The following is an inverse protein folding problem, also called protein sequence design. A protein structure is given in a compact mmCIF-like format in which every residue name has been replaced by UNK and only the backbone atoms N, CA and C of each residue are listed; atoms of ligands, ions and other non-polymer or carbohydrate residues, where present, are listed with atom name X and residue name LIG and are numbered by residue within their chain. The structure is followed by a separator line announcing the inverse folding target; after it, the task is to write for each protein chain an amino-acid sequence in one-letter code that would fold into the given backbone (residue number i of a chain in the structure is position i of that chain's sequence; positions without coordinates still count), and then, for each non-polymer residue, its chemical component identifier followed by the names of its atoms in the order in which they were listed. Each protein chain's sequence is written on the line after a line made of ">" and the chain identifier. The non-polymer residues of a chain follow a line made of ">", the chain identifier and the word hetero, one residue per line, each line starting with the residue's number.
data_IF_832928711754
#
_entry.id   IF_832928711754
#
_cell.length_a   1.000
_cell.length_b   1.000
_cell.length_c   1.000
_cell.angle_alpha   90.00
_cell.angle_beta   90.00
_cell.angle_gamma   90.00
#
_symmetry.space_group_name_H-M   'P 1'
#
loop_
_entity.id
_entity.type
_entity.pdbx_description
1 polymer ?
#
# COMPACT_ATOMS: atom_id res chain seq x y z
N UNK A 1 30.47 0.36 -8.27
CA UNK A 1 28.78 -0.36 -7.95
C UNK A 1 28.65 -1.30 -8.90
N UNK A 2 27.53 -2.24 -8.80
CA UNK A 2 27.16 -3.45 -9.89
C UNK A 2 26.25 -2.55 -10.26
N UNK A 3 26.02 -3.71 -11.86
CA UNK A 3 25.52 -2.97 -12.94
C UNK A 3 22.98 -3.35 -12.15
N UNK A 4 23.40 -3.85 -11.55
CA UNK A 4 22.24 -4.28 -10.78
C UNK A 4 21.42 -3.14 -10.19
N UNK A 5 22.35 -2.40 -9.29
CA UNK A 5 21.79 -1.05 -8.45
C UNK A 5 21.35 0.44 -9.94
N UNK A 6 21.90 0.28 -10.86
CA UNK A 6 21.86 1.29 -12.03
C UNK A 6 20.64 0.62 -12.71
N UNK A 7 20.66 -0.78 -12.84
CA UNK A 7 19.06 -1.12 -13.26
C UNK A 7 17.96 -0.28 -12.19
N UNK A 8 17.94 -0.89 -11.05
CA UNK A 8 17.24 -0.54 -9.83
C UNK A 8 16.98 0.97 -10.28
N UNK A 9 17.50 1.66 -9.82
CA UNK A 9 17.48 3.47 -10.02
C UNK A 9 16.62 3.74 -11.54
N UNK A 10 16.65 2.83 -12.53
CA UNK A 10 16.34 2.97 -13.78
C UNK A 10 14.86 2.87 -13.55
N UNK A 11 14.63 1.65 -12.55
CA UNK A 11 13.44 0.95 -12.48
C UNK A 11 12.72 1.70 -11.77
N UNK A 12 12.63 2.91 -10.51
CA UNK A 12 12.65 3.64 -9.52
C UNK A 12 11.92 4.64 -10.42
N UNK A 13 12.58 5.18 -11.66
CA UNK A 13 12.31 6.37 -12.33
C UNK A 13 11.43 6.36 -13.16
N UNK A 14 10.98 4.98 -13.27
CA UNK A 14 9.93 4.54 -13.92
C UNK A 14 8.68 4.79 -13.28
N UNK A 15 9.08 3.80 -12.32
CA UNK A 15 7.53 4.17 -11.38
C UNK A 15 7.15 5.23 -11.09
N UNK A 16 8.69 6.22 -10.87
CA UNK A 16 8.35 7.42 -10.13
C UNK A 16 7.31 8.09 -11.30
N UNK A 17 7.61 7.99 -12.33
CA UNK A 17 7.18 8.39 -13.32
C UNK A 17 5.57 8.19 -13.82
N UNK A 18 5.21 6.51 -13.84
CA UNK A 18 3.87 5.84 -13.65
C UNK A 18 3.12 6.68 -12.24
N UNK A 19 3.49 6.50 -11.54
CA UNK A 19 3.04 7.50 -9.88
C UNK A 19 2.58 8.59 -10.57
N UNK A 20 3.08 9.69 -11.31
CA UNK A 20 3.36 10.84 -11.31
C UNK A 20 1.98 10.83 -12.77
N UNK A 21 2.37 10.45 -13.39
CA UNK A 21 0.79 10.04 -14.36
C UNK A 21 -0.53 9.60 -13.62
N UNK A 22 -0.19 8.90 -12.64
CA UNK A 22 -1.69 8.43 -12.19
C UNK A 22 -2.06 9.29 -11.06
N UNK A 23 -0.94 10.14 -10.75
CA UNK A 23 -1.54 11.64 -9.71
C UNK A 23 -2.69 12.21 -10.61
N UNK A 24 -2.15 12.81 -11.39
CA UNK A 24 -2.33 13.63 -12.66
C UNK A 24 -3.63 12.92 -12.72
N UNK A 25 -4.05 11.63 -13.34
CA UNK A 25 -5.28 11.24 -13.62
C UNK A 25 -6.07 11.23 -12.11
N UNK A 26 -5.54 10.91 -10.93
CA UNK A 26 -6.39 10.75 -9.66
C UNK A 26 -7.17 11.93 -9.59
N UNK A 27 -6.11 13.46 -9.75
CA UNK A 27 -6.73 14.74 -9.37
C UNK A 27 -7.66 14.99 -10.72
N UNK A 28 -7.27 14.75 -11.43
CA UNK A 28 -8.72 15.09 -12.93
C UNK A 28 -9.81 14.69 -12.88
N UNK A 29 -9.75 13.30 -12.20
CA UNK A 29 -10.81 12.64 -11.99
C UNK A 29 -11.81 12.81 -10.61
N UNK A 30 -10.93 13.40 -9.77
CA UNK A 30 -12.10 14.35 -8.61
C UNK A 30 -12.32 15.61 -9.72
N UNK A 31 -11.60 16.10 -9.68
CA UNK A 31 -11.66 17.46 -10.30
C UNK A 31 -13.07 18.34 -10.73
N UNK A 32 -13.91 19.69 -10.32
CA UNK A 32 -14.55 20.19 -10.90
C UNK A 32 -14.33 21.03 -12.20
N UNK A 33 -15.06 20.55 -13.58
CA UNK A 33 -15.08 21.20 -14.62
C UNK A 33 -15.32 22.80 -14.53
N UNK A 34 -16.58 23.16 -13.86
CA UNK A 34 -16.54 24.38 -13.84
C UNK A 34 -15.76 25.47 -12.71
N UNK A 35 -15.36 25.20 -11.71
CA UNK A 35 -14.85 25.92 -10.91
C UNK A 35 -13.21 25.73 -10.14
N UNK A 36 -12.19 25.09 -11.73
CA UNK A 36 -11.00 24.56 -11.67
C UNK A 36 -9.78 26.03 -11.26
N UNK A 37 -9.15 25.87 -10.23
CA UNK A 37 -8.05 26.72 -10.65
C UNK A 37 -6.72 25.90 -10.85
N UNK A 38 -5.84 26.54 -11.82
CA UNK A 38 -4.85 26.08 -12.21
C UNK A 38 -3.68 25.62 -11.21
N UNK A 39 -3.34 26.49 -10.37
CA UNK A 39 -2.23 27.03 -9.27
C UNK A 39 -2.85 26.02 -8.50
N UNK A 40 -4.05 25.21 -7.32
CA UNK A 40 -4.70 24.22 -7.05
C UNK A 40 -4.57 22.90 -7.48
N UNK A 41 -4.49 22.68 -8.57
CA UNK A 41 -4.71 21.76 -9.55
C UNK A 41 -3.16 21.65 -9.90
N UNK A 42 -2.45 22.26 -9.92
CA UNK A 42 -0.82 22.01 -10.12
C UNK A 42 -0.02 21.25 -8.74
N UNK A 43 -0.76 22.25 -7.52
CA UNK A 43 0.34 22.08 -6.48
C UNK A 43 -0.28 20.73 -5.81
N UNK A 44 -1.60 20.26 -6.09
CA UNK A 44 -2.01 18.76 -5.66
C UNK A 44 -1.68 18.17 -6.04
N UNK A 45 -1.51 18.30 -7.75
CA UNK A 45 -0.90 17.23 -8.62
C UNK A 45 1.06 16.93 -8.29
N UNK A 46 1.52 17.85 -7.80
CA UNK A 46 2.75 18.37 -7.45
C UNK A 46 3.35 17.51 -5.88
N UNK A 47 2.31 17.33 -4.96
CA UNK A 47 2.15 17.77 -3.53
C UNK A 47 1.98 15.82 -3.55
N UNK A 48 0.83 15.37 -4.48
CA UNK A 48 0.62 13.76 -4.40
C UNK A 48 1.56 12.67 -5.25
N UNK A 49 2.60 13.25 -6.29
CA UNK A 49 3.68 12.73 -6.96
C UNK A 49 4.78 12.72 -6.09
N UNK A 50 4.75 13.58 -4.68
CA UNK A 50 6.09 13.65 -3.96
C UNK A 50 6.12 12.81 -2.89
N UNK A 51 4.33 12.88 -2.62
CA UNK A 51 3.82 11.73 -1.55
C UNK A 51 4.52 10.21 -2.19
N UNK A 52 3.66 9.90 -3.35
CA UNK A 52 4.24 8.44 -4.10
C UNK A 52 5.35 8.29 -4.26
N UNK A 53 6.31 9.00 -4.24
CA UNK A 53 7.56 9.06 -4.53
C UNK A 53 8.47 8.71 -3.29
N UNK A 54 7.72 9.12 -2.62
CA UNK A 54 8.13 8.90 -1.10
C UNK A 54 7.79 7.34 -0.36
N UNK A 55 6.84 7.19 -0.88
CA UNK A 55 6.70 5.83 -0.59
C UNK A 55 7.30 4.81 -1.10
N UNK A 56 7.27 4.87 -3.14
CA UNK A 56 7.55 4.40 -3.78
C UNK A 56 9.11 3.83 -3.83
N UNK A 57 9.91 4.67 -2.80
CA UNK A 57 11.35 4.66 -2.03
C UNK A 57 11.79 3.34 -1.63
N UNK A 58 10.19 3.23 -0.85
CA UNK A 58 11.13 1.80 0.25
C UNK A 58 11.47 0.77 -0.28
N UNK A 59 10.77 0.30 -1.41
CA UNK A 59 11.36 -0.99 -1.94
C UNK A 59 12.71 -0.86 -2.68
N UNK A 60 12.85 -0.02 -3.10
CA UNK A 60 14.41 0.52 -3.62
C UNK A 60 15.13 0.58 -2.30
N UNK A 61 14.72 1.10 -1.72
CA UNK A 61 15.78 0.90 -0.18
C UNK A 61 16.02 -0.32 0.50
N UNK A 62 14.92 -0.97 0.35
CA UNK A 62 15.04 -2.07 0.29
C UNK A 62 15.93 -3.45 -0.33
N UNK A 63 15.53 -3.33 -1.77
CA UNK A 63 16.43 -4.06 -2.40
C UNK A 63 18.13 -3.37 -2.42
N UNK A 64 18.08 -2.35 -2.79
CA UNK A 64 19.77 -1.77 -2.57
C UNK A 64 20.93 -2.30 -1.26
N UNK A 65 19.94 -2.23 0.01
CA UNK A 65 20.58 -3.07 1.14
C UNK A 65 20.78 -4.64 1.14
N UNK A 66 19.43 -5.10 0.27
CA UNK A 66 18.85 -6.57 0.28
C UNK A 66 20.48 -7.08 -0.55
N UNK A 67 21.08 -6.53 -1.80
CA UNK A 67 21.96 -6.82 -2.69
C UNK A 67 23.06 -6.67 -2.35
N UNK A 68 23.51 -6.48 -0.76
CA UNK A 68 24.72 -6.59 -0.38
C UNK A 68 25.36 -7.67 0.41
N UNK A 69 24.72 -8.31 0.67
CA UNK A 69 24.77 -10.03 1.04
C UNK A 69 24.51 -10.77 0.13
N UNK A 70 25.76 -11.89 0.01
CA UNK A 70 25.36 -12.78 -0.58
C UNK A 70 24.42 -14.24 0.02
N UNK A 71 23.44 -14.52 0.05
CA UNK A 71 22.40 -15.44 0.24
C UNK A 71 23.03 -16.97 0.26
N UNK A 72 23.90 -17.14 -0.17
CA UNK A 72 24.52 -18.74 -0.53
C UNK A 72 25.58 -19.14 0.80
N UNK A 73 26.49 -17.53 0.77
CA UNK A 73 27.47 -17.87 2.19
C UNK A 73 26.90 -16.94 3.45
N UNK A 74 26.08 -16.53 3.21
CA UNK A 74 25.75 -15.40 4.65
C UNK A 74 26.57 -14.27 4.49
N UNK A 75 27.48 -14.06 3.84
CA UNK A 75 28.77 -12.89 3.44
C UNK A 75 28.24 -11.64 3.10
N UNK A 76 28.92 -10.59 3.14
CA UNK A 76 28.85 -9.59 2.56
C UNK A 76 29.86 -10.04 0.68
N UNK A 77 28.48 -9.19 -0.10
CA UNK A 77 29.31 -9.14 -1.53
C UNK A 77 30.84 -8.56 -1.31
N UNK A 78 31.68 -9.10 -2.64
CA UNK A 78 33.13 -8.56 -2.37
C UNK A 78 33.28 -6.71 -2.34
N UNK A 79 32.06 -6.01 -3.40
CA UNK A 79 31.80 -4.85 -3.62
C UNK A 79 31.18 -4.01 -2.81
N UNK A 80 30.90 -4.38 -1.34
CA UNK A 80 29.89 -4.31 -0.75
C UNK A 80 30.46 -3.48 0.46
N UNK A 81 31.34 -2.69 0.04
CA UNK A 81 32.43 -2.13 1.18
C UNK A 81 31.40 -0.90 1.98
N UNK A 82 31.82 -0.53 3.23
CA UNK A 82 31.85 0.47 3.90
C UNK A 82 31.51 1.28 2.99
N UNK A 83 32.44 2.38 2.71
CA UNK A 83 31.98 3.78 1.47
C UNK A 83 31.27 3.58 0.39
N UNK A 84 31.35 2.13 -0.54
CA UNK A 84 30.42 2.03 -1.14
C UNK A 84 28.78 1.91 -0.69
N UNK A 85 28.54 1.34 0.54
CA UNK A 85 27.26 1.29 1.46
C UNK A 85 27.08 2.45 2.36
N UNK A 86 27.86 3.49 2.09
CA UNK A 86 27.54 4.43 2.97
C UNK A 86 26.89 5.71 1.98
N UNK A 87 27.95 5.74 0.62
CA UNK A 87 27.06 6.79 -0.46
C UNK A 87 25.79 6.02 -1.42
N UNK A 88 25.48 4.55 -1.03
CA UNK A 88 24.29 4.21 -1.74
C UNK A 88 23.13 4.61 -1.06
N UNK A 89 23.40 4.45 0.83
CA UNK A 89 21.85 4.81 1.25
C UNK A 89 22.24 6.05 1.60
N UNK A 90 22.91 7.37 1.57
CA UNK A 90 23.12 8.70 1.58
C UNK A 90 22.42 9.04 0.44
N UNK A 91 22.24 8.71 -0.92
CA UNK A 91 21.29 8.79 -1.59
C UNK A 91 20.29 8.89 -1.41
N UNK A 92 19.71 7.88 -0.65
CA UNK A 92 18.45 7.25 -0.61
C UNK A 92 18.31 7.97 0.52
N UNK A 93 18.87 8.72 1.86
CA UNK A 93 18.41 9.41 2.72
C UNK A 93 18.41 10.84 2.23
N UNK A 94 19.32 11.11 1.35
CA UNK A 94 19.12 12.59 0.54
C UNK A 94 17.49 13.13 -0.17
N UNK A 95 17.39 11.84 -0.75
CA UNK A 95 16.14 11.86 -1.15
C UNK A 95 15.18 11.93 -0.23
N UNK A 96 14.80 11.00 0.60
CA UNK A 96 14.06 11.07 1.83
C UNK A 96 13.70 12.51 2.69
N UNK A 97 14.60 13.26 3.09
CA UNK A 97 15.27 14.26 3.29
C UNK A 97 14.52 15.32 2.18
N UNK A 98 15.23 15.56 1.31
CA UNK A 98 13.96 16.43 0.15
C UNK A 98 12.68 16.17 -0.32
N UNK A 99 12.19 15.42 -0.46
CA UNK A 99 10.82 14.90 -0.60
C UNK A 99 9.79 15.42 1.28
N UNK A 100 10.34 15.26 2.42
CA UNK A 100 9.55 15.40 2.77
C UNK A 100 9.82 17.07 3.55
N UNK A 101 11.05 17.50 3.31
CA UNK A 101 11.11 19.05 3.58
C UNK A 101 10.10 19.85 2.28
N UNK A 102 9.95 19.33 0.58
CA UNK A 102 9.31 19.97 -0.15
C UNK A 102 7.73 19.58 0.22
N UNK A 103 7.20 18.62 0.80
CA UNK A 103 6.00 17.82 1.70
C UNK A 103 5.72 19.27 2.82
N UNK A 104 6.61 19.25 3.58
CA UNK A 104 6.59 19.99 4.45
C UNK A 104 6.03 21.56 4.23
N UNK A 105 7.12 21.66 3.52
CA UNK A 105 6.34 23.40 2.43
C UNK A 105 4.78 23.37 1.86
N UNK A 106 4.19 22.53 1.45
CA UNK A 106 3.34 22.37 0.94
C UNK A 106 2.05 21.87 2.11
N UNK A 107 2.41 21.47 3.12
CA UNK A 107 1.22 20.90 4.18
C UNK A 107 1.01 21.80 5.32
N UNK A 108 1.91 22.99 5.75
CA UNK A 108 2.71 23.73 6.64
C UNK A 108 2.31 24.85 6.98
N UNK A 109 2.07 25.82 5.82
CA UNK A 109 2.52 27.10 6.34
C UNK A 109 1.67 27.69 7.34
N UNK A 110 0.45 27.24 7.50
CA UNK A 110 -0.83 28.46 8.54
C UNK A 110 -0.71 27.06 10.48
N UNK A 111 -0.89 26.01 10.03
CA UNK A 111 -1.58 25.48 11.40
C UNK A 111 -0.21 24.48 12.66
N UNK A 112 0.47 24.12 11.43
CA UNK A 112 1.66 24.28 12.84
C UNK A 112 3.01 24.72 12.96
N UNK A 113 3.14 25.55 11.93
CA UNK A 113 3.52 27.08 12.50
C UNK A 113 3.41 27.69 13.98
N UNK A 114 1.78 27.58 13.85
CA UNK A 114 1.14 28.58 15.48
C UNK A 114 1.11 27.48 16.28
N UNK A 115 0.87 26.14 16.05
CA UNK A 115 1.42 25.29 17.39
C UNK A 115 2.71 25.23 17.52
N UNK A 116 3.42 25.18 17.22
CA UNK A 116 5.20 24.98 17.32
C UNK A 116 5.32 26.35 17.90
N UNK A 117 4.52 27.56 17.61
CA UNK A 117 4.94 28.85 18.66
C UNK A 117 4.64 28.90 20.14
N UNK A 118 3.16 28.36 19.83
CA UNK A 118 2.90 28.15 21.21
C UNK A 118 2.99 27.08 22.03
N UNK A 119 3.85 25.50 21.63
CA UNK A 119 4.22 24.91 22.12
C UNK A 119 6.10 25.11 22.50
N UNK A 120 6.39 26.04 21.74
CA UNK A 120 7.72 26.47 21.86
C UNK A 120 8.24 27.64 22.71
N UNK A 121 7.09 28.09 23.30
CA UNK A 121 7.14 29.08 24.70
C UNK A 121 6.80 28.38 25.87
N UNK A 122 6.35 27.35 25.70
CA UNK A 122 5.88 26.36 27.06
C UNK A 122 7.46 25.93 27.08
N UNK A 123 8.06 25.67 26.28
CA UNK A 123 9.06 24.74 26.84
C UNK A 123 10.25 25.89 26.77
N UNK A 124 10.26 26.23 28.22
CA UNK A 124 11.06 26.79 28.55
C UNK A 124 11.73 26.52 29.88
N UNK A 125 13.42 26.07 29.38
CA UNK A 125 14.02 25.96 30.72
C UNK A 125 13.97 26.67 32.06
N UNK A 126 13.91 26.38 32.65
CA UNK A 126 13.50 27.04 33.97
C UNK A 126 14.81 27.37 34.83
N UNK A 127 15.70 28.34 34.25
CA UNK A 127 17.01 28.61 34.28
C UNK A 127 17.63 29.27 33.04
N UNK A 128 17.56 30.86 33.62
CA UNK A 128 17.91 31.65 32.60
C UNK A 128 19.67 31.64 32.81
N UNK A 129 20.17 31.46 31.58
CA UNK A 129 21.21 31.80 32.01
C UNK A 129 22.12 33.23 31.55
N UNK A 130 23.16 33.74 32.24
CA UNK A 130 23.17 35.07 31.74
C UNK A 130 24.19 35.77 30.88
N UNK A 131 23.65 36.46 29.81
CA UNK A 131 24.92 36.88 28.74
C UNK A 131 24.85 36.16 27.17
N UNK A 132 24.06 36.49 26.32
CA UNK A 132 23.69 35.62 25.19
C UNK A 132 25.09 36.41 23.97
N UNK A 133 26.17 35.15 23.98
CA UNK A 133 26.57 35.17 22.63
C UNK A 133 26.17 34.45 21.44
N UNK A 134 26.71 34.97 20.41
CA UNK A 134 26.10 34.45 19.11
C UNK A 134 27.14 32.97 18.76
N UNK A 135 28.18 32.53 19.29
CA UNK A 135 28.81 31.63 19.03
C UNK A 135 28.05 30.27 20.30
N UNK A 136 27.25 30.85 21.62
CA UNK A 136 26.17 29.30 22.33
C UNK A 136 25.03 28.90 21.27
N UNK A 137 24.51 30.21 20.09
CA UNK A 137 23.29 30.06 19.53
C UNK A 137 23.51 29.28 18.33
N UNK A 138 25.34 29.78 17.59
CA UNK A 138 25.52 28.17 16.74
C UNK A 138 25.75 26.80 17.36
N UNK A 139 26.48 26.71 18.62
CA UNK A 139 26.38 25.77 19.28
C UNK A 139 25.42 24.53 19.54
N UNK A 140 24.16 25.71 19.81
CA UNK A 140 22.93 24.99 20.03
C UNK A 140 22.04 24.73 18.56
N UNK A 141 22.19 25.04 17.74
CA UNK A 141 21.91 24.27 16.03
C UNK A 141 22.73 23.30 15.53
N UNK A 142 24.18 23.16 16.19
CA UNK A 142 25.11 22.41 15.68
C UNK A 142 25.42 21.03 16.54
N UNK A 143 24.55 21.53 17.89
CA UNK A 143 24.90 20.11 18.94
C UNK A 143 23.35 19.37 19.41
N UNK A 144 23.08 18.18 18.59
CA UNK A 144 22.31 17.89 19.13
C UNK A 144 20.77 18.62 19.33
N UNK A 145 20.41 19.12 19.55
CA UNK A 145 19.04 19.91 19.67
C UNK A 145 17.95 20.16 18.58
N UNK A 146 19.24 20.41 17.59
CA UNK A 146 18.54 20.73 16.32
C UNK A 146 17.67 19.41 15.63
N UNK A 147 18.66 17.98 15.82
CA UNK A 147 18.24 16.99 15.62
C UNK A 147 16.64 16.37 15.98
N UNK A 148 17.01 16.60 17.54
CA UNK A 148 16.32 15.98 18.62
C UNK A 148 14.59 16.73 18.14
N UNK A 149 14.86 18.34 18.08
CA UNK A 149 13.57 19.08 17.13
C UNK A 149 13.07 19.05 16.01
N UNK A 150 13.86 18.27 15.09
CA UNK A 150 13.52 17.60 13.59
C UNK A 150 12.52 16.78 13.55
N UNK A 151 13.21 15.78 14.50
CA UNK A 151 12.50 14.31 14.58
C UNK A 151 11.33 14.19 14.82
N UNK A 152 10.73 15.38 16.63
CA UNK A 152 10.11 15.79 16.90
C UNK A 152 8.93 16.07 15.72
N UNK A 153 9.26 17.05 15.07
CA UNK A 153 8.41 17.48 14.23
C UNK A 153 7.92 16.34 13.03
N UNK A 154 8.89 15.87 12.92
CA UNK A 154 8.77 14.60 11.62
C UNK A 154 7.62 13.74 12.44
N UNK A 155 7.92 13.32 13.56
CA UNK A 155 6.91 12.65 14.31
C UNK A 155 5.76 12.98 14.54
N UNK A 156 5.51 14.41 14.80
CA UNK A 156 3.93 15.19 14.79
C UNK A 156 3.32 14.79 13.49
N UNK A 157 3.83 15.17 12.48
CA UNK A 157 3.35 14.67 11.01
C UNK A 157 2.77 13.37 10.67
N UNK A 158 3.45 12.18 11.42
CA UNK A 158 2.42 11.21 11.53
C UNK A 158 1.08 11.10 12.03
N UNK A 159 1.00 11.84 13.40
CA UNK A 159 0.02 11.77 14.23
C UNK A 159 -1.59 11.88 13.40
N UNK A 160 -1.38 13.05 12.26
CA UNK A 160 -2.62 13.37 11.73
C UNK A 160 -2.89 12.07 10.52
N UNK A 161 -1.82 11.74 10.08
CA UNK A 161 -1.97 10.03 9.42
C UNK A 161 -2.64 9.29 10.28
N UNK A 162 -1.74 8.81 11.06
CA UNK A 162 -2.95 7.69 11.81
C UNK A 162 -4.12 7.89 12.14
N UNK A 163 -4.43 9.13 12.36
CA UNK A 163 -5.72 9.73 12.81
C UNK A 163 -6.71 8.90 11.40
N UNK A 164 -6.12 9.58 9.96
CA UNK A 164 -6.94 9.30 8.90
C UNK A 164 -6.54 8.16 8.56
N UNK A 165 -5.58 7.51 8.74
CA UNK A 165 -5.89 6.00 8.90
C UNK A 165 -6.68 5.26 9.16
N UNK A 166 -6.90 5.41 10.85
CA UNK A 166 -7.87 4.69 11.30
C UNK A 166 -9.59 4.60 10.97
N UNK A 167 -9.66 6.60 10.65
CA UNK A 167 -11.05 6.58 10.42
C UNK A 167 -11.43 6.33 8.91
N UNK A 168 -10.26 6.77 7.80
CA UNK A 168 -10.69 6.23 6.34
C UNK A 168 -9.78 5.38 5.88
N UNK A 169 -8.89 4.68 6.33
CA UNK A 169 -8.35 3.98 5.79
C UNK A 169 -9.11 2.46 6.06
N UNK A 170 -9.21 2.34 7.39
CA UNK A 170 -9.85 0.98 7.67
C UNK A 170 -11.14 0.22 7.40
N UNK A 171 -12.17 1.30 7.45
CA UNK A 171 -12.94 1.32 6.28
C UNK A 171 -13.24 1.48 5.56
N UNK A 172 -12.19 2.14 4.93
CA UNK A 172 -12.38 1.96 2.91
C UNK A 172 -11.74 0.67 2.56
N UNK A 173 -11.07 0.14 3.75
CA UNK A 173 -10.26 -1.53 3.28
C UNK A 173 -11.44 -2.57 3.73
N UNK A 174 -11.99 -2.50 4.34
CA UNK A 174 -13.02 -3.28 4.72
C UNK A 174 -14.16 -3.28 3.41
N UNK A 175 -14.46 -2.07 2.79
CA UNK A 175 -15.75 -1.83 1.88
C UNK A 175 -14.55 -2.82 0.88
N UNK A 176 -13.84 -2.82 0.49
CA UNK A 176 -12.99 -3.20 -0.46
C UNK A 176 -13.08 -4.78 -0.25
N UNK A 177 -12.41 -5.25 1.07
CA UNK A 177 -12.27 -6.77 0.99
C UNK A 177 -14.08 -7.49 0.78
N UNK A 178 -14.67 -6.64 1.24
CA UNK A 178 -16.04 -6.96 1.22
C UNK A 178 -16.71 -6.90 0.16
N UNK A 179 -16.47 -5.73 -1.05
CA UNK A 179 -16.92 -6.01 -2.35
C UNK A 179 -16.02 -7.44 -2.96
N UNK A 180 -14.89 -7.64 -2.83
CA UNK A 180 -14.15 -8.86 -3.53
C UNK A 180 -14.68 -10.24 -2.85
N UNK A 181 -15.43 -10.25 -1.58
CA UNK A 181 -15.88 -11.15 -1.52
C UNK A 181 -17.12 -11.68 -1.90
N UNK A 182 -17.92 -10.48 -2.12
CA UNK A 182 -19.00 -10.26 -2.61
C UNK A 182 -19.34 -10.64 -3.96
N UNK A 183 -18.48 -9.95 -4.68
CA UNK A 183 -18.11 -10.80 -6.31
C UNK A 183 -18.10 -12.04 -6.68
N UNK A 184 -16.90 -12.37 -5.63
CA UNK A 184 -16.56 -13.59 -5.73
C UNK A 184 -18.04 -14.54 -5.53
N UNK A 185 -18.80 -14.47 -4.19
CA UNK A 185 -19.89 -15.49 -4.37
C UNK A 185 -20.55 -14.88 -5.23
N UNK A 186 -20.72 -14.41 -5.76
CA UNK A 186 -22.07 -13.80 -6.84
C UNK A 186 -21.80 -14.99 -7.90
N UNK A 187 -20.57 -14.43 -8.93
CA UNK A 187 -20.04 -15.38 -9.83
C UNK A 187 -19.61 -16.93 -9.29
N UNK A 188 -19.71 -17.72 -8.27
CA UNK A 188 -19.83 -18.53 -7.99
C UNK A 188 -21.12 -19.36 -7.74
N UNK A 189 -22.45 -18.58 -7.52
CA UNK A 189 -23.91 -18.81 -7.34
C UNK A 189 -24.23 -19.13 -8.81
N UNK A 190 -23.40 -17.46 -9.68
CA UNK A 190 -23.92 -17.59 -11.54
C UNK A 190 -23.19 -18.94 -12.33
N UNK A 191 -22.26 -19.76 -11.80
CA UNK A 191 -21.90 -21.02 -11.97
C UNK A 191 -22.47 -22.16 -11.67
N UNK A 192 -22.82 -21.99 -10.37
CA UNK A 192 -23.50 -23.71 -9.90
C UNK A 192 -24.97 -23.59 -10.64
N UNK A 193 -26.18 -22.07 -11.02
CA UNK A 193 -27.14 -21.75 -11.87
C UNK A 193 -27.10 -22.28 -13.51
N UNK A 194 -25.56 -22.09 -13.50
CA UNK A 194 -25.13 -22.59 -15.42
C UNK A 194 -25.26 -23.95 -15.48
N UNK A 195 -24.27 -24.92 -14.36
CA UNK A 195 -24.22 -25.78 -14.19
C UNK A 195 -25.09 -26.98 -14.04
N UNK A 196 -25.99 -26.49 -12.95
CA UNK A 196 -27.64 -27.14 -13.18
C UNK A 196 -28.13 -27.23 -14.41
N UNK A 197 -28.37 -25.78 -15.12
CA UNK A 197 -28.89 -25.98 -16.58
C UNK A 197 -28.35 -26.76 -17.32
N UNK A 198 -26.70 -27.12 -17.26
CA UNK A 198 -26.44 -28.30 -18.18
C UNK A 198 -26.50 -29.19 -17.84
N UNK A 199 -26.70 -29.44 -16.78
CA UNK A 199 -26.93 -31.11 -16.22
C UNK A 199 -28.34 -31.73 -17.03
N UNK A 200 -29.69 -30.47 -16.44
CA UNK A 200 -31.06 -30.73 -17.32
C UNK A 200 -30.61 -31.28 -18.53
N UNK A 201 -29.87 -30.47 -19.71
CA UNK A 201 -30.22 -30.17 -20.63
C UNK A 201 -29.72 -31.59 -21.32
N UNK A 202 -28.22 -32.03 -20.07
CA UNK A 202 -27.67 -33.44 -21.07
C UNK A 202 -28.66 -35.19 -20.59
N UNK A 203 -29.45 -34.33 -19.13
CA UNK A 203 -30.57 -35.46 -18.56
C UNK A 203 -31.74 -35.74 -19.73
N UNK A 204 -32.08 -34.66 -20.62
CA UNK A 204 -33.01 -34.22 -21.74
C UNK A 204 -32.19 -35.15 -22.91
N UNK A 205 -31.33 -34.78 -23.11
CA UNK A 205 -30.40 -35.63 -23.96
C UNK A 205 -30.48 -37.24 -24.25
N UNK A 206 -30.21 -37.59 -23.21
CA UNK A 206 -30.32 -38.72 -22.62
C UNK A 206 -31.10 -39.33 -22.29
N UNK A 207 -32.61 -39.05 -22.24
CA UNK A 207 -34.00 -39.24 -22.47
C UNK A 207 -34.19 -39.95 -23.67
N UNK A 208 -34.22 -38.86 -24.82
CA UNK A 208 -34.52 -38.78 -26.16
C UNK A 208 -33.46 -40.16 -26.62
N UNK A 209 -32.03 -40.36 -26.52
CA UNK A 209 -31.02 -41.36 -26.65
C UNK A 209 -31.85 -42.31 -26.39
N UNK A 210 -32.32 -42.50 -25.04
CA UNK A 210 -32.44 -43.89 -24.57
C UNK A 210 -33.67 -44.23 -24.82
N UNK A 211 -34.52 -43.57 -25.13
CA UNK A 211 -35.76 -43.92 -26.21
C UNK A 211 -35.90 -44.53 -27.45
N UNK A 212 -34.92 -43.91 -27.76
CA UNK A 212 -34.48 -44.56 -29.19
C UNK A 212 -33.43 -45.77 -29.07
N UNK A 213 -32.54 -45.69 -27.94
CA UNK A 213 -31.84 -47.12 -27.98
C UNK A 213 -32.37 -48.11 -27.95
N UNK A 214 -33.46 -48.67 -27.58
CA UNK A 214 -34.23 -49.46 -27.40
C UNK A 214 -35.02 -50.37 -28.64
N UNK A 215 -35.59 -49.37 -29.29
CA UNK A 215 -36.48 -49.24 -30.39
C UNK A 215 -35.86 -49.33 -31.82
N UNK A 216 -35.86 -50.27 -32.79
CA UNK A 216 -35.48 -50.23 -34.75
C UNK A 216 -36.12 -48.97 -34.93
N UNK A 217 -36.48 -48.16 -34.67
CA UNK A 217 -37.78 -46.81 -34.83
C UNK A 217 -36.67 -45.93 -35.49
N UNK A 218 -36.60 -45.20 -36.95
CA UNK A 218 -36.15 -44.17 -36.86
C UNK A 218 -36.33 -42.91 -35.94
N UNK A 219 -35.60 -42.19 -35.95
CA UNK A 219 -35.72 -40.96 -35.03
C UNK A 219 -36.84 -39.79 -35.56
N UNK A 220 -37.96 -39.41 -35.20
CA UNK A 220 -38.65 -38.39 -35.47
C UNK A 220 -38.10 -36.92 -35.82
N UNK A 221 -38.48 -36.24 -36.94
CA UNK A 221 -38.39 -35.07 -37.38
C UNK A 221 -38.47 -34.36 -36.09
N UNK A 222 -39.01 -34.07 -35.68
CA UNK A 222 -39.77 -32.90 -33.75
C UNK A 222 -38.21 -33.55 -32.95
N UNK A 223 -38.15 -35.03 -32.64
CA UNK A 223 -37.39 -35.15 -31.62
C UNK A 223 -35.84 -35.11 -32.21
N UNK A 224 -35.67 -35.39 -33.26
CA UNK A 224 -34.53 -34.45 -34.06
C UNK A 224 -34.08 -33.14 -33.99
N UNK A 225 -34.72 -32.25 -34.31
CA UNK A 225 -35.04 -30.75 -34.18
C UNK A 225 -34.87 -30.41 -32.63
N UNK A 226 -35.51 -31.01 -31.95
CA UNK A 226 -35.27 -31.09 -30.36
C UNK A 226 -33.72 -30.75 -29.73
N UNK A 227 -33.07 -32.46 -30.37
CA UNK A 227 -31.97 -32.95 -30.21
C UNK A 227 -31.19 -31.66 -30.33
N UNK A 228 -30.84 -31.26 -31.50
CA UNK A 228 -30.18 -30.19 -32.26
C UNK A 228 -30.43 -28.88 -31.22
N UNK A 229 -30.99 -28.57 -30.80
CA UNK A 229 -31.80 -27.28 -30.20
C UNK A 229 -30.78 -27.61 -28.54
N UNK A 230 -31.24 -28.79 -27.86
CA UNK A 230 -30.18 -29.16 -27.02
C UNK A 230 -28.84 -29.10 -26.75
N UNK A 231 -28.22 -29.37 -27.93
CA UNK A 231 -27.02 -29.40 -28.61
C UNK A 231 -26.67 -28.27 -28.40
N UNK A 232 -26.77 -27.48 -28.86
CA UNK A 232 -26.57 -26.55 -29.39
C UNK A 232 -26.71 -25.12 -28.10
N UNK A 233 -27.77 -25.61 -27.36
CA UNK A 233 -27.56 -25.16 -25.47
C UNK A 233 -26.82 -25.63 -24.88
N UNK A 234 -26.23 -26.74 -24.66
CA UNK A 234 -25.18 -27.20 -24.15
C UNK A 234 -23.97 -26.65 -24.63
N UNK A 235 -23.42 -26.64 -25.77
CA UNK A 235 -22.32 -25.48 -26.46
C UNK A 235 -22.54 -23.94 -25.60
N UNK A 236 -23.05 -23.50 -25.55
CA UNK A 236 -23.35 -22.21 -24.85
C UNK A 236 -23.39 -22.35 -23.48
N UNK A 237 -24.09 -23.22 -22.96
CA UNK A 237 -23.59 -23.41 -21.58
C UNK A 237 -22.25 -24.06 -21.26
N UNK A 238 -21.57 -25.22 -21.79
CA UNK A 238 -19.80 -25.18 -21.26
C UNK A 238 -18.81 -24.06 -21.84
N UNK A 239 -19.47 -22.86 -22.69
CA UNK A 239 -18.65 -22.00 -23.33
C UNK A 239 -18.82 -20.86 -21.99
N UNK A 240 -19.93 -21.00 -21.20
CA UNK A 240 -19.92 -20.00 -20.24
C UNK A 240 -19.48 -20.38 -18.92
N UNK A 241 -19.14 -21.74 -18.62
CA UNK A 241 -18.36 -22.51 -18.04
C UNK A 241 -17.08 -22.34 -18.05
N UNK A 242 -16.27 -22.84 -19.02
CA UNK A 242 -15.17 -22.42 -19.48
C UNK A 242 -14.84 -20.87 -19.19
N UNK A 243 -15.60 -20.21 -19.35
CA UNK A 243 -14.85 -18.88 -19.33
C UNK A 243 -14.61 -18.32 -17.99
N UNK A 244 -15.49 -19.07 -16.76
CA UNK A 244 -15.33 -18.80 -15.30
C UNK A 244 -13.98 -19.57 -14.47
N UNK A 245 -14.03 -20.90 -14.76
CA UNK A 245 -13.04 -21.63 -14.65
C UNK A 245 -11.66 -21.37 -15.50
N UNK A 246 -11.50 -20.60 -16.27
CA UNK A 246 -10.45 -19.97 -16.74
C UNK A 246 -9.92 -18.84 -16.03
N UNK A 247 -11.21 -17.91 -15.79
CA UNK A 247 -10.73 -17.00 -14.89
C UNK A 247 -10.37 -16.96 -13.57
N UNK A 248 -11.10 -18.36 -12.78
CA UNK A 248 -10.38 -18.25 -11.60
C UNK A 248 -9.29 -19.12 -11.05
N UNK A 249 -8.75 -20.29 -12.75
CA UNK A 249 -7.30 -20.23 -12.42
C UNK A 249 -6.63 -19.17 -12.80
N UNK A 250 -6.86 -18.66 -13.34
CA UNK A 250 -6.13 -17.60 -13.84
C UNK A 250 -6.02 -16.34 -12.64
N UNK A 251 -6.39 -16.31 -11.64
CA UNK A 251 -6.85 -15.60 -11.01
C UNK A 251 -5.75 -15.63 -9.60
N UNK A 252 -6.31 -17.29 -9.14
CA UNK A 252 -5.48 -18.05 -7.94
C UNK A 252 -4.45 -18.16 -8.42
N UNK A 253 -3.94 -18.54 -9.56
CA UNK A 253 -2.40 -18.71 -9.92
C UNK A 253 -1.73 -17.55 -10.12
N UNK A 254 -2.36 -16.21 -10.33
CA UNK A 254 -1.64 -14.81 -10.08
C UNK A 254 -1.49 -14.47 -8.91
N UNK A 255 -2.49 -14.66 -7.86
CA UNK A 255 -2.45 -14.43 -6.66
C UNK A 255 -1.05 -15.63 -5.67
N UNK A 256 -1.52 -16.83 -6.05
CA UNK A 256 -0.41 -17.91 -5.42
C UNK A 256 0.99 -17.01 -6.48
N UNK A 257 1.07 -16.96 -7.34
CA UNK A 257 2.14 -16.73 -8.44
C UNK A 257 2.96 -15.18 -7.71
N UNK A 258 2.13 -14.37 -7.47
CA UNK A 258 2.46 -13.28 -6.80
C UNK A 258 2.57 -13.35 -5.20
N UNK A 259 2.07 -14.51 -4.80
CA UNK A 259 2.84 -14.82 -3.35
C UNK A 259 4.12 -15.57 -3.35
N UNK A 260 4.52 -16.38 -4.42
CA UNK A 260 5.62 -17.22 -4.42
C UNK A 260 6.96 -16.53 -5.10
N UNK A 261 7.40 -15.41 -5.42
CA UNK A 261 8.73 -14.73 -5.94
C UNK A 261 9.20 -13.56 -5.16
N UNK A 262 8.91 -13.79 -3.32
CA UNK A 262 9.84 -12.98 -2.78
C UNK A 262 11.49 -13.19 -3.07
N UNK A 263 11.64 -13.26 -3.95
CA UNK A 263 13.11 -13.61 -4.39
C UNK A 263 13.62 -13.13 -5.71
N UNK A 264 12.80 -12.50 -6.64
CA UNK A 264 12.84 -12.37 -7.30
C UNK A 264 12.99 -11.06 -7.89
N UNK A 265 13.55 -10.01 -7.84
CA UNK A 265 13.53 -8.63 -8.63
C UNK A 265 13.05 -8.62 -9.94
N UNK A 266 12.37 -7.82 -10.91
CA UNK A 266 11.85 -6.31 -10.07
C UNK A 266 10.25 -7.00 -9.55
N UNK A 267 9.79 -8.18 -9.18
CA UNK A 267 8.18 -8.91 -9.24
C UNK A 267 8.50 -7.88 -7.80
N UNK A 268 9.35 -8.24 -6.66
CA UNK A 268 8.91 -7.47 -5.04
C UNK A 268 8.34 -6.00 -5.27
N UNK A 269 8.90 -5.32 -6.00
CA UNK A 269 9.32 -3.54 -6.12
C UNK A 269 7.55 -3.72 -6.66
N UNK A 270 7.28 -4.34 -7.76
CA UNK A 270 6.06 -3.98 -8.66
C UNK A 270 4.40 -4.39 -7.29
N UNK A 271 4.83 -5.82 -6.47
CA UNK A 271 3.77 -6.46 -5.50
C UNK A 271 4.04 -5.24 -4.40
N UNK A 272 5.17 -4.46 -3.91
CA UNK A 272 4.94 -3.55 -2.78
C UNK A 272 4.50 -2.73 -3.13
N UNK A 273 4.54 -1.91 -4.49
CA UNK A 273 3.84 -0.84 -5.04
C UNK A 273 2.67 -0.98 -5.45
N UNK A 274 1.87 -2.79 -5.78
CA UNK A 274 0.44 -2.71 -6.02
C UNK A 274 0.04 -2.56 -4.22
N UNK A 275 0.53 -3.25 -3.25
CA UNK A 275 -0.20 -2.78 -1.72
C UNK A 275 0.09 -1.48 -1.54
N UNK A 276 0.88 -0.33 -1.60
CA UNK A 276 0.59 0.94 -1.80
C UNK A 276 -0.42 1.47 -2.20
N UNK A 277 -0.54 1.52 -3.17
CA UNK A 277 -1.83 1.77 -4.06
C UNK A 277 -3.13 1.41 -3.78
N UNK A 278 -2.89 0.02 -3.32
CA UNK A 278 -4.63 -0.33 -2.09
C UNK A 278 -4.86 0.49 -1.28
N UNK A 279 -3.73 0.14 -0.32
CA UNK A 279 -3.85 1.19 0.68
C UNK A 279 -4.94 2.67 0.16
N UNK A 280 -3.48 3.30 -0.58
CA UNK A 280 -3.83 4.70 -1.11
C UNK A 280 -5.40 4.80 -1.57
N UNK A 281 -5.67 3.87 -2.75
CA UNK A 281 -7.15 3.69 -3.00
C UNK A 281 -8.05 3.37 -2.28
N UNK A 282 -8.21 2.43 -0.92
CA UNK A 282 -9.14 2.64 0.30
C UNK A 282 -9.39 3.49 1.11
N UNK A 283 -7.81 4.25 1.23
CA UNK A 283 -8.61 5.51 1.78
C UNK A 283 -9.13 6.37 1.13
N UNK A 284 -9.24 6.90 -0.44
CA UNK A 284 -9.99 7.34 -1.12
C UNK A 284 -10.88 6.93 -1.44
N UNK A 285 -11.48 5.90 -1.59
CA UNK A 285 -13.06 5.50 -1.12
C UNK A 285 -13.56 5.80 -0.05
N UNK A 286 -12.83 5.42 1.36
CA UNK A 286 -13.25 5.68 2.57
C UNK A 286 -13.49 6.89 2.74
N UNK A 287 -12.57 8.25 2.39
CA UNK A 287 -12.71 9.58 2.24
C UNK A 287 -14.26 10.06 0.99
N UNK A 288 -14.20 9.37 0.21
CA UNK A 288 -15.60 9.73 -0.81
C UNK A 288 -16.84 8.87 0.05
N UNK A 289 -16.98 8.00 0.63
CA UNK A 289 -18.05 7.58 1.16
C UNK A 289 -18.09 7.87 2.60
N UNK A 290 -17.26 8.60 3.60
CA UNK A 290 -17.50 9.04 5.01
C UNK A 290 -17.68 10.63 4.67
N UNK A 291 -16.96 11.08 3.93
CA UNK A 291 -17.31 12.65 3.98
C UNK A 291 -15.92 13.20 4.65
N UNK A 292 -15.26 14.32 4.24
CA UNK A 292 -14.73 15.25 5.23
C UNK A 292 -15.51 15.85 6.05
N UNK A 293 -15.42 15.48 7.81
CA UNK A 293 -16.62 15.98 9.03
C UNK A 293 -15.16 16.41 9.80
N UNK A 294 -15.84 17.43 10.22
CA UNK A 294 -14.61 18.04 11.50
C UNK A 294 -15.97 18.55 12.65
N UNK A 295 -15.40 17.84 13.79
CA UNK A 295 -16.37 18.26 15.40
C UNK A 295 -17.32 18.04 14.65
N UNK A 296 -17.75 16.87 14.06
CA UNK A 296 -19.21 16.46 14.13
C UNK A 296 -20.17 16.96 12.74
N UNK A 297 -19.80 18.01 12.20
CA UNK A 297 -20.31 19.21 10.91
C UNK A 297 -19.78 18.40 9.66
N UNK A 298 -20.30 18.08 8.63
CA UNK A 298 -19.90 17.68 7.66
C UNK A 298 -19.27 18.54 6.47
N UNK A 299 -17.97 19.15 6.26
CA UNK A 299 -17.39 19.93 5.81
C UNK A 299 -17.36 19.98 4.13
N UNK A 300 -16.79 19.35 3.81
CA UNK A 300 -16.62 18.95 2.39
C UNK A 300 -16.77 17.53 2.08
N UNK A 301 -17.90 16.78 0.53
CA UNK A 301 -18.09 15.90 0.22
C UNK A 301 -17.36 15.71 -0.84
N UNK A 302 -16.81 14.57 -0.79
CA UNK A 302 -16.04 14.72 -2.46
C UNK A 302 -16.73 13.86 -3.15
N UNK A 303 -16.87 14.50 -4.38
CA UNK A 303 -17.88 13.93 -5.58
C UNK A 303 -17.01 14.03 -7.22
N UNK A 304 -17.01 12.78 -7.79
CA UNK A 304 -16.55 12.45 -9.02
C UNK A 304 -16.82 13.47 -9.78
N UNK A 305 -15.90 14.37 -10.45
CA UNK A 305 -15.75 15.56 -11.14
C UNK A 305 -16.53 16.97 -10.92
N UNK A 306 -17.00 16.96 -9.53
CA UNK A 306 -17.57 18.32 -9.10
C UNK A 306 -17.16 18.57 -7.59
N UNK A 307 -15.93 18.30 -7.54
CA UNK A 307 -14.81 18.64 -6.64
C UNK A 307 -13.91 19.55 -6.66
N UNK A 308 -14.59 20.81 -5.75
CA UNK A 308 -13.92 22.20 -5.53
C UNK A 308 -12.68 22.67 -5.50
N UNK A 309 -11.95 23.39 -5.86
CA UNK A 309 -10.17 22.92 -5.63
C UNK A 309 -10.20 22.95 -4.23
N UNK A 310 -10.81 23.72 -3.17
CA UNK A 310 -10.63 23.81 -1.58
C UNK A 310 -10.77 22.02 -0.94
N UNK A 311 -12.02 21.34 -1.75
CA UNK A 311 -12.18 20.38 -1.51
C UNK A 311 -10.91 19.20 -2.03
N UNK A 312 -10.35 19.36 -2.75
CA UNK A 312 -8.83 18.71 -4.00
C UNK A 312 -7.82 18.99 -2.95
N UNK A 313 -7.70 20.31 -2.29
CA UNK A 313 -5.81 20.32 -1.58
C UNK A 313 -6.35 19.90 -0.34
N UNK A 314 -7.86 19.92 0.47
CA UNK A 314 -8.09 19.01 1.82
C UNK A 314 -7.71 17.24 1.46
N UNK A 315 -8.44 16.94 0.30
CA UNK A 315 -8.35 15.38 0.08
C UNK A 315 -6.92 14.74 -0.25
N UNK A 316 -5.81 15.97 -1.12
CA UNK A 316 -4.91 15.55 -1.13
C UNK A 316 -3.59 15.49 -0.21
N UNK A 317 -4.09 16.29 0.79
CA UNK A 317 -3.49 16.63 2.54
C UNK A 317 -3.84 15.74 3.06
N UNK A 318 -4.97 15.04 3.60
CA UNK A 318 -5.46 13.65 4.05
C UNK A 318 -4.16 12.76 3.07
N UNK A 319 -4.74 12.42 2.20
CA UNK A 319 -4.12 11.33 1.81
C UNK A 319 -2.69 11.59 1.87
N UNK A 320 -2.30 12.39 1.59
CA UNK A 320 -0.53 12.61 1.50
C UNK A 320 -0.51 12.17 3.13
N UNK A 321 -1.05 12.22 3.81
CA UNK A 321 -0.79 12.18 5.52
C UNK A 321 -1.26 10.52 6.30
N UNK A 322 -2.07 10.04 4.97
CA UNK A 322 -2.23 8.82 5.02
C UNK A 322 -1.49 7.58 4.37
N UNK A 323 -0.20 8.25 3.83
CA UNK A 323 0.53 7.63 2.44
C UNK A 323 2.08 7.72 4.15
N UNK A 324 2.39 8.84 4.44
CA UNK A 324 3.03 8.67 5.46
C UNK A 324 2.59 7.87 6.96
N UNK A 325 1.39 8.18 7.03
CA UNK A 325 1.29 6.60 8.32
C UNK A 325 1.11 5.20 7.93
N UNK A 326 0.77 5.20 6.25
CA UNK A 326 1.44 3.90 5.68
C UNK A 326 3.03 3.08 6.03
N UNK A 327 3.94 4.09 5.30
CA UNK A 327 5.05 4.73 5.89
C UNK A 327 5.97 3.26 7.39
N UNK A 328 4.83 4.42 7.89
CA UNK A 328 5.14 3.79 9.32
C UNK A 328 4.66 2.34 9.74
N UNK A 329 3.04 2.36 9.06
CA UNK A 329 2.63 0.54 9.87
C UNK A 329 3.52 0.11 8.46
N UNK A 330 4.03 -0.10 7.48
CA UNK A 330 4.49 -1.27 6.57
C UNK A 330 6.07 -1.21 7.89
N UNK A 331 6.98 -0.26 8.21
CA UNK A 331 7.59 -0.51 8.59
C UNK A 331 8.33 -1.04 9.63
N UNK A 332 6.84 -0.54 11.09
CA UNK A 332 7.13 -1.27 12.09
C UNK A 332 5.91 -2.85 12.36
N UNK A 333 4.84 -2.67 11.59
CA UNK A 333 3.79 -3.65 11.58
C UNK A 333 3.33 -4.52 10.90
N UNK A 334 3.40 -4.72 9.83
CA UNK A 334 3.04 -5.25 8.42
C UNK A 334 4.73 -6.51 8.03
N UNK A 335 5.23 -5.54 7.81
CA UNK A 335 6.61 -6.86 7.94
C UNK A 335 7.56 -6.23 8.19
N UNK A 336 8.05 -6.39 9.57
CA UNK A 336 9.63 -5.34 10.48
C UNK A 336 10.82 -5.95 9.72
N UNK A 337 10.57 -7.30 9.69
CA UNK A 337 12.08 -7.80 9.13
C UNK A 337 12.28 -7.81 7.94
N UNK A 338 11.52 -7.61 6.82
CA UNK A 338 11.86 -7.22 5.73
C UNK A 338 11.82 -5.65 4.92
N UNK A 339 11.02 -5.20 6.05
CA UNK A 339 11.34 -3.37 5.39
C UNK A 339 12.51 -3.02 6.49
N UNK A 340 13.05 -3.62 7.44
CA UNK A 340 14.46 -3.28 8.09
C UNK A 340 15.40 -3.90 7.60
N UNK A 341 15.87 -4.89 7.34
CA UNK A 341 16.62 -5.70 6.59
C UNK A 341 16.43 -6.70 5.32
N UNK A 342 15.27 -6.22 4.67
CA UNK A 342 14.93 -6.65 3.28
C UNK A 342 15.21 -8.31 3.55
N UNK A 343 15.86 -8.83 2.27
CA UNK A 343 16.17 -10.37 2.22
C UNK A 343 17.62 -10.60 2.59
N UNK A 344 18.65 -9.61 3.37
CA UNK A 344 19.71 -10.29 3.87
C UNK A 344 19.91 -10.93 5.02
N UNK A 345 21.12 -11.87 4.69
CA UNK A 345 21.12 -13.27 6.10
C UNK A 345 22.44 -12.74 6.75
N UNK A 346 22.98 -13.81 7.06
CA UNK A 346 23.87 -13.42 7.94
C UNK A 346 24.33 -15.35 8.29
N UNK A 347 25.67 -15.62 8.29
CA UNK A 347 26.47 -16.59 8.60
C UNK A 347 27.05 -16.52 10.53
N UNK A 348 25.66 -17.13 10.92
CA UNK A 348 26.17 -17.20 12.73
C UNK A 348 27.33 -18.34 13.08
N UNK A 349 27.87 -18.77 12.06
CA UNK A 349 29.03 -19.61 12.48
C UNK A 349 30.39 -19.37 12.20
N UNK A 350 31.56 -19.58 12.63
CA UNK A 350 32.90 -19.22 12.60
C UNK A 350 34.21 -20.71 12.61
N UNK A 351 34.42 -20.71 11.72
CA UNK A 351 35.90 -21.80 11.72
C UNK A 351 36.90 -21.14 10.96
N UNK A 352 37.98 -21.30 12.31
CA UNK A 352 39.09 -20.77 11.69
C UNK A 352 39.31 -19.10 11.76
N UNK A 353 38.55 -18.54 12.30
CA UNK A 353 38.24 -16.78 12.14
C UNK A 353 37.60 -16.68 10.68
N UNK A 354 37.04 -17.51 9.98
CA UNK A 354 35.84 -17.12 8.74
C UNK A 354 34.78 -17.62 8.99
N UNK A 355 33.97 -16.67 8.61
CA UNK A 355 32.67 -17.00 9.06
C UNK A 355 31.49 -16.83 7.65
N UNK A 356 31.88 -17.94 7.29
CA UNK A 356 31.31 -19.02 6.09
C UNK A 356 30.62 -20.11 6.07
N UNK A 357 29.53 -20.00 5.40
CA UNK A 357 28.56 -20.88 5.83
C UNK A 357 28.13 -21.81 4.30
N UNK A 358 28.68 -21.07 3.44
CA UNK A 358 28.96 -22.04 2.02
C UNK A 358 28.39 -23.69 2.09
N UNK A 359 28.96 -23.99 3.08
CA UNK A 359 28.85 -25.75 3.18
C UNK A 359 28.00 -26.10 4.70
N UNK A 360 27.70 -25.30 5.43
CA UNK A 360 26.62 -25.19 6.39
C UNK A 360 25.06 -24.21 6.20
N UNK A 361 24.39 -24.24 4.92
CA UNK A 361 23.39 -23.60 4.81
C UNK A 361 22.52 -23.59 5.78
N UNK A 362 22.24 -24.41 7.18
CA UNK A 362 21.52 -24.53 7.67
C UNK A 362 21.92 -23.77 9.42
N UNK A 363 23.76 -22.78 8.91
CA UNK A 363 23.91 -21.75 9.79
C UNK A 363 23.32 -20.25 9.60
N UNK A 364 23.03 -20.06 8.32
CA UNK A 364 22.33 -18.70 7.49
C UNK A 364 21.08 -18.62 8.06
N UNK A 365 21.11 -17.12 8.87
CA UNK A 365 19.65 -16.99 9.45
C UNK A 365 19.75 -15.58 8.55
N UNK A 366 18.14 -14.98 8.64
CA UNK A 366 17.93 -13.75 8.49
C UNK A 366 18.47 -12.64 9.56
N UNK A 367 18.78 -11.26 8.07
CA UNK A 367 19.35 -10.80 9.44
C UNK A 367 17.90 -9.96 10.29
N UNK A 368 18.35 -9.77 11.68
CA UNK A 368 17.86 -9.18 12.45
C UNK A 368 18.14 -8.46 13.61
N UNK A 369 17.20 -7.91 14.78
CA UNK A 369 18.06 -6.37 15.57
C UNK A 369 19.38 -6.95 16.07
N UNK A 370 19.25 -8.44 16.95
CA UNK A 370 20.76 -8.91 17.30
C UNK A 370 21.71 -9.36 15.77
N UNK A 371 22.00 -9.32 14.65
CA UNK A 371 22.49 -9.60 14.23
C UNK A 371 23.42 -8.44 13.36
N UNK A 372 24.77 -9.18 13.17
CA UNK A 372 26.18 -8.44 13.44
C UNK A 372 25.83 -6.55 12.71
N UNK A 373 26.41 -5.69 12.78
CA UNK A 373 26.33 -4.42 12.07
C UNK A 373 27.30 -4.67 10.92
N UNK A 374 27.97 -5.37 11.05
CA UNK A 374 29.33 -5.30 9.80
C UNK A 374 28.51 -5.93 8.56
N UNK A 375 27.81 -6.89 8.87
CA UNK A 375 27.06 -7.69 7.64
C UNK A 375 25.73 -7.03 7.81
N UNK A 376 24.91 -7.34 8.39
CA UNK A 376 23.78 -7.14 8.11
C UNK A 376 23.18 -5.11 8.26
N UNK A 377 23.25 -4.18 6.76
CA UNK A 377 22.81 -2.84 7.21
C UNK A 377 21.80 -3.05 7.25
N UNK A 378 20.95 -1.76 8.08
CA UNK A 378 19.17 -1.27 8.09
C UNK A 378 19.01 -0.70 6.98
N UNK A 379 18.07 -0.44 6.69
CA UNK A 379 17.17 0.59 5.31
C UNK A 379 17.19 1.98 5.92
N UNK A 380 17.14 3.00 5.27
CA UNK A 380 17.23 4.10 5.54
C UNK A 380 16.17 4.64 5.96
N UNK A 381 14.88 3.82 5.62
CA UNK A 381 13.07 4.06 6.03
C UNK A 381 13.56 3.50 7.32
N UNK A 382 13.79 2.79 7.50
CA UNK A 382 13.63 1.93 9.28
C UNK A 382 14.47 2.86 10.56
N UNK A 383 15.69 3.32 9.79
CA UNK A 383 16.48 4.38 10.30
C UNK A 383 15.70 5.40 10.67
N UNK A 384 15.18 6.09 9.94
CA UNK A 384 14.61 7.22 9.82
C UNK A 384 13.33 6.96 11.17
N UNK A 385 12.41 6.00 10.86
CA UNK A 385 11.73 5.86 11.99
C UNK A 385 12.09 5.41 13.14
N UNK A 386 12.75 4.69 13.56
CA UNK A 386 13.61 3.94 14.68
C UNK A 386 13.94 5.24 15.37
N UNK A 387 14.80 6.66 14.73
CA UNK A 387 15.25 7.37 15.32
C UNK A 387 13.88 8.61 15.79
N UNK A 388 12.97 8.03 14.88
CA UNK A 388 11.53 9.39 15.39
C UNK A 388 11.14 8.59 16.76
N UNK A 389 10.88 7.12 17.16
CA UNK A 389 10.38 6.46 18.34
C UNK A 389 11.83 6.92 19.28
N UNK A 390 13.34 6.04 19.10
CA UNK A 390 13.94 6.37 20.11
C UNK A 390 14.03 8.15 20.68
N UNK A 391 13.84 8.86 20.08
CA UNK A 391 14.15 10.69 20.35
C UNK A 391 13.02 10.62 21.01
N UNK A 392 12.13 9.99 20.71
CA UNK A 392 10.72 10.45 21.10
C UNK A 392 9.62 9.14 21.96
N UNK A 393 9.68 8.73 22.38
CA UNK A 393 8.96 7.29 23.01
C UNK A 393 7.72 7.50 23.06
N UNK A 394 7.07 8.76 23.28
CA UNK A 394 5.79 9.09 23.51
C UNK A 394 4.93 8.73 21.93
N UNK A 395 5.71 9.17 21.33
CA UNK A 395 5.31 8.91 19.41
C UNK A 395 4.84 7.43 19.20
N UNK A 396 6.17 6.60 19.57
CA UNK A 396 6.19 5.53 19.71
C UNK A 396 4.72 4.46 20.42
N UNK A 397 4.67 4.64 21.91
CA UNK A 397 3.60 3.98 22.21
C UNK A 397 2.19 4.71 21.29
N UNK A 398 2.18 5.70 20.95
CA UNK A 398 0.70 6.54 20.93
C UNK A 398 0.59 5.46 19.23
N UNK A 399 1.57 5.61 17.88
CA UNK A 399 1.85 4.92 16.96
C UNK A 399 1.37 3.10 16.83
N UNK A 400 1.67 2.98 18.01
CA UNK A 400 1.71 1.20 18.09
C UNK A 400 0.47 1.21 18.84
N UNK A 401 -0.19 1.64 19.55
CA UNK A 401 -1.92 1.91 19.72
C UNK A 401 -2.91 2.09 18.70
N UNK A 402 -1.98 3.18 17.72
CA UNK A 402 -3.06 3.36 16.70
C UNK A 402 -3.37 2.20 15.59
N UNK A 403 -2.34 1.22 15.90
CA UNK A 403 -2.50 0.07 15.33
C UNK A 403 -3.39 -1.39 15.27
N UNK A 404 -3.48 -1.31 16.52
CA UNK A 404 -4.26 -2.36 17.37
C UNK A 404 -5.93 -1.15 17.19
N UNK A 405 -5.86 -0.34 17.64
CA UNK A 405 -7.11 0.90 17.06
C UNK A 405 -7.91 0.41 15.29
N UNK A 406 -6.51 0.68 14.10
CA UNK A 406 -6.95 0.16 13.36
C UNK A 406 -6.91 -0.92 12.90
N UNK A 407 -6.46 -2.70 13.35
CA UNK A 407 -7.68 -3.12 13.29
C UNK A 407 -9.05 -3.55 13.76
N UNK A 408 -9.46 -3.61 15.23
CA UNK A 408 -10.61 -3.06 15.97
C UNK A 408 -11.82 -2.43 14.83
N UNK A 409 -10.99 -1.18 13.96
CA UNK A 409 -11.95 -0.92 13.60
C UNK A 409 -12.22 -1.20 12.39
N UNK A 410 -11.21 -1.69 11.44
CA UNK A 410 -11.29 -2.85 10.40
C UNK A 410 -12.11 -3.50 10.35
N UNK A 411 -12.12 -4.55 11.18
CA UNK A 411 -13.01 -5.74 12.17
C UNK A 411 -14.21 -5.33 12.02
N UNK A 412 -14.89 -4.27 12.87
CA UNK A 412 -15.97 -3.68 13.15
C UNK A 412 -16.36 -3.17 11.70
N UNK A 413 -15.73 -2.51 10.94
CA UNK A 413 -16.31 -1.94 9.52
C UNK A 413 -16.45 -3.14 8.43
N UNK A 414 -15.35 -4.29 8.61
CA UNK A 414 -16.25 -5.56 8.01
C UNK A 414 -17.54 -6.30 8.53
N UNK A 415 -17.66 -6.63 9.60
CA UNK A 415 -18.74 -6.85 10.28
C UNK A 415 -20.40 -6.05 9.74
N UNK A 416 -20.02 -4.83 9.92
CA UNK A 416 -21.36 -3.78 9.86
C UNK A 416 -21.81 -4.23 8.23
N UNK A 417 -20.54 -3.85 7.51
CA UNK A 417 -20.83 -4.17 5.87
C UNK A 417 -21.22 -5.57 5.42
N UNK A 418 -21.22 -6.56 6.54
CA UNK A 418 -21.64 -7.87 6.39
C UNK A 418 -22.77 -7.90 6.60
N UNK A 419 -23.50 -7.29 7.45
CA UNK A 419 -24.54 -7.55 8.19
C UNK A 419 -25.88 -6.34 7.27
N UNK A 420 -25.10 -5.14 6.25
CA UNK A 420 -25.57 -4.30 5.81
C UNK A 420 -26.73 -5.07 4.82
N UNK A 421 -27.83 -4.89 4.71
CA UNK A 421 -29.08 -5.49 4.10
C UNK A 421 -28.82 -5.19 2.42
N UNK A 422 -28.83 -5.85 1.47
CA UNK A 422 -28.80 -5.21 -0.23
C UNK A 422 -29.53 -3.97 -0.52
N UNK A 423 -31.10 -3.76 0.11
CA UNK A 423 -31.85 -2.95 0.09
C UNK A 423 -31.45 -1.48 -0.30
N UNK A 424 -30.52 -1.33 0.85
CA UNK A 424 -29.76 0.15 1.11
C UNK A 424 -28.40 0.21 0.19
N UNK A 425 -28.09 -1.22 -0.51
CA UNK A 425 -27.29 -0.90 -1.61
C UNK A 425 -27.37 -0.13 -3.15
N UNK A 426 -28.70 -0.84 -3.51
CA UNK A 426 -29.53 -0.55 -4.54
C UNK A 426 -29.85 0.71 -4.66
N UNK A 427 -30.48 1.19 -3.55
CA UNK A 427 -30.76 3.08 -3.28
C UNK A 427 -29.64 3.95 -3.14
N UNK A 428 -28.43 3.40 -3.11
CA UNK A 428 -27.22 4.31 -2.87
C UNK A 428 -26.55 4.02 -4.47
N UNK A 429 -26.58 3.28 -5.16
CA UNK A 429 -25.97 2.69 -6.44
C UNK A 429 -27.22 3.63 -7.01
N UNK A 430 -28.89 4.03 -7.22
CA UNK A 430 -29.09 4.66 -7.80
C UNK A 430 -29.04 5.82 -7.64
N UNK A 431 -28.66 6.58 -6.61
CA UNK A 431 -28.40 8.24 -5.80
C UNK A 431 -26.91 8.50 -6.63
N UNK A 432 -25.92 7.04 -6.93
CA UNK A 432 -24.71 7.75 -7.75
C UNK A 432 -24.97 7.63 -9.28
N UNK A 433 -25.98 6.98 -9.76
CA UNK A 433 -26.32 7.46 -10.82
C UNK A 433 -26.72 7.93 -11.31
N UNK A 434 -28.00 8.63 -10.85
CA UNK A 434 -28.10 9.97 -10.74
C UNK A 434 -27.58 11.47 -10.69
N UNK A 435 -26.55 11.85 -9.39
CA UNK A 435 -25.24 12.22 -9.51
C UNK A 435 -24.31 12.07 -10.73
N UNK A 436 -24.22 11.01 -11.78
CA UNK A 436 -23.53 10.86 -12.59
C UNK A 436 -23.90 11.20 -14.06
#
# INVERSE_FOLDING_TARGET
>A
MPVANYIAWAIYAGIFLTMGLFSVGFIKFYQSKRDASLWVTIVTMITLTIAFGMVTLIPLDIFLVSNTVDRHTGLKKRWADGDTIYWTTLIVQVLYYARVKALKYSSLFGIFGILLYLFGLFVKPNTLPPHINLEWFNNLLIESNGAKAFWFVVGCLFIPGMIVFIIYTAPGLSLVFFKLIKEKRRVDREHEEVNQKLIKVREQQRMIEHKYAASSAALSTHDHATLENLNDEERILLRQLSSVEEEEHHFLQRMLVVLRPFKLFPLDYVLMVGIILQFFLATAIGISRIGIKFLWVTLYRIKKKSTSPQGLLMITSLLTFALFSFTYSITSSLAPGYTHFGSQVYCNHTEGGIRDCSFETDKIFPCDIWAPTEICTPTVTSTLIDRIILNTPTFGFIFYYSQWLFLVTFILGFFINMFKSPQNEEEQGLLDYVDA
#
